data_IF_721877853084
#
_entry.id   IF_721877853084
#
_cell.length_a   1.000
_cell.length_b   1.000
_cell.length_c   1.000
_cell.angle_alpha   90.00
_cell.angle_beta   90.00
_cell.angle_gamma   90.00
#
_symmetry.space_group_name_H-M   'P 1'
#
loop_
_entity.id
_entity.type
_entity.pdbx_description
1 polymer ?
#
# COMPACT_ATOMS: atom_id res chain seq x y z
N UNK A 1 -55.46 1.65 23.22
CA UNK A 1 -53.89 1.18 23.85
C UNK A 1 -53.75 0.68 23.25
N UNK A 2 -52.23 1.55 22.59
CA UNK A 2 -51.59 0.71 21.62
C UNK A 2 -50.18 0.30 22.05
N UNK A 3 -50.05 -0.92 21.55
CA UNK A 3 -48.83 -1.48 22.10
C UNK A 3 -47.31 -0.91 20.87
N UNK A 4 -46.01 -0.32 21.47
CA UNK A 4 -45.10 0.14 20.87
C UNK A 4 -44.23 -0.96 20.38
N UNK A 5 -44.38 -1.96 19.47
CA UNK A 5 -43.46 -2.83 19.03
C UNK A 5 -42.73 -2.13 17.97
N UNK A 6 -41.37 -2.23 18.17
CA UNK A 6 -40.67 -2.27 17.49
C UNK A 6 -40.33 -1.27 15.84
N UNK A 7 -39.97 -0.27 16.19
CA UNK A 7 -39.31 0.64 14.87
C UNK A 7 -38.41 -0.51 14.32
N UNK A 8 -38.75 -0.80 13.27
CA UNK A 8 -38.06 -1.27 11.85
C UNK A 8 -36.36 -0.56 11.96
N UNK A 9 -35.65 -1.16 12.09
CA UNK A 9 -34.15 -0.11 12.13
C UNK A 9 -33.11 -1.42 11.33
N UNK A 10 -33.79 -2.73 10.76
CA UNK A 10 -32.82 -3.02 9.65
C UNK A 10 -33.43 -3.69 8.35
N UNK A 11 -33.42 -2.81 7.47
CA UNK A 11 -33.63 -2.81 5.72
C UNK A 11 -32.09 -3.49 5.86
N UNK A 12 -31.52 -4.95 5.51
CA UNK A 12 -30.78 -5.32 5.07
C UNK A 12 -30.39 -5.59 3.40
N UNK A 13 -29.83 -4.15 2.80
CA UNK A 13 -29.82 -3.87 1.96
C UNK A 13 -28.02 -3.51 2.10
N UNK A 14 -27.32 -3.97 2.58
CA UNK A 14 -25.95 -3.66 2.38
C UNK A 14 -25.46 -3.47 0.92
N UNK A 15 -24.91 -2.80 -0.06
CA UNK A 15 -24.28 -2.24 -0.42
C UNK A 15 -23.17 -2.93 -1.15
N UNK A 16 -23.47 -4.10 -1.88
CA UNK A 16 -22.48 -4.79 -2.18
C UNK A 16 -21.40 -4.68 -2.62
N UNK A 17 -21.03 -3.41 -3.12
CA UNK A 17 -19.79 -2.66 -3.71
C UNK A 17 -20.18 -1.09 -3.35
N UNK A 18 -19.03 -0.42 -2.46
CA UNK A 18 -19.43 0.86 -2.29
C UNK A 18 -18.57 1.70 -3.76
N UNK A 19 -19.39 2.55 -4.41
CA UNK A 19 -19.07 2.88 -5.59
C UNK A 19 -18.11 3.83 -5.18
N UNK A 20 -16.58 4.08 -4.37
CA UNK A 20 -15.88 5.32 -4.23
C UNK A 20 -15.45 5.65 -6.25
N UNK A 21 -15.89 7.20 -5.88
CA UNK A 21 -15.99 8.09 -6.41
C UNK A 21 -14.70 9.02 -6.75
N UNK A 22 -13.66 7.53 -7.49
CA UNK A 22 -11.96 8.85 -6.96
C UNK A 22 -12.20 10.09 -7.75
N UNK A 23 -11.86 11.50 -7.75
CA UNK A 23 -11.66 12.16 -8.62
C UNK A 23 -10.73 12.27 -9.59
N UNK A 24 -11.19 12.57 -11.06
CA UNK A 24 -10.14 12.53 -12.22
C UNK A 24 -8.81 12.51 -12.16
N UNK A 25 -8.42 13.14 -11.23
CA UNK A 25 -6.87 13.85 -10.94
C UNK A 25 -6.07 13.80 -9.57
N UNK A 26 -6.73 11.79 -9.16
CA UNK A 26 -6.08 12.00 -7.81
C UNK A 26 -4.40 11.69 -7.58
N UNK A 27 -3.64 12.51 -7.16
CA UNK A 27 -2.30 12.20 -7.30
C UNK A 27 -1.48 11.01 -7.03
N UNK A 28 -2.21 9.94 -6.14
CA UNK A 28 -1.77 8.93 -6.02
C UNK A 28 -1.94 7.67 -6.83
N UNK A 29 -3.15 7.95 -8.18
CA UNK A 29 -3.39 7.31 -8.95
C UNK A 29 -2.34 7.71 -10.34
N UNK A 30 -2.03 8.77 -10.55
CA UNK A 30 -1.49 9.46 -11.20
C UNK A 30 0.37 9.03 -10.88
N UNK A 31 0.94 8.87 -9.60
CA UNK A 31 1.82 8.49 -9.05
C UNK A 31 1.84 6.89 -9.69
N UNK A 32 0.48 6.05 -9.23
CA UNK A 32 0.58 4.57 -9.72
C UNK A 32 1.32 4.72 -11.32
N UNK A 33 0.63 5.36 -12.35
CA UNK A 33 0.97 5.23 -13.58
C UNK A 33 2.44 5.85 -14.10
N UNK A 34 3.02 7.01 -13.61
CA UNK A 34 4.06 7.37 -14.03
C UNK A 34 5.70 7.07 -13.45
N UNK A 35 5.28 6.72 -12.01
CA UNK A 35 6.94 5.55 -11.62
C UNK A 35 7.27 4.19 -12.44
N UNK A 36 8.39 4.49 -12.65
CA UNK A 36 8.71 2.83 -13.36
C UNK A 36 9.21 2.14 -12.62
N UNK A 37 7.92 1.13 -11.66
CA UNK A 37 7.97 0.41 -11.05
C UNK A 37 8.73 -0.71 -11.24
N UNK A 38 8.93 -1.40 -12.38
CA UNK A 38 9.64 -2.80 -12.89
C UNK A 38 11.04 -1.88 -12.43
N UNK A 39 11.91 -1.04 -12.63
CA UNK A 39 13.27 -0.78 -12.76
C UNK A 39 12.82 -0.46 -10.56
N UNK A 40 12.29 -0.08 -10.20
CA UNK A 40 12.73 0.14 -8.64
C UNK A 40 12.31 -1.65 -8.19
N UNK A 41 11.81 -2.12 -8.74
CA UNK A 41 11.77 -3.79 -8.54
C UNK A 41 12.91 -4.20 -8.76
N UNK A 42 13.79 -3.98 -10.03
CA UNK A 42 15.20 -4.57 -10.32
C UNK A 42 15.88 -4.35 -9.37
N UNK A 43 15.82 -2.84 -8.97
CA UNK A 43 16.73 -2.23 -7.87
C UNK A 43 16.39 -3.33 -6.27
N UNK A 44 15.15 -3.32 -6.31
CA UNK A 44 14.96 -3.57 -4.87
C UNK A 44 15.44 -5.15 -4.33
N UNK A 45 15.47 -6.38 -5.89
CA UNK A 45 16.02 -7.25 -6.10
C UNK A 45 17.46 -7.25 -6.16
N UNK A 46 18.61 -6.53 -6.65
CA UNK A 46 19.68 -6.55 -6.78
C UNK A 46 20.03 -6.04 -5.04
N UNK A 47 19.53 -5.48 -4.48
CA UNK A 47 19.91 -5.20 -3.42
C UNK A 47 19.83 -6.13 -2.07
N UNK A 48 18.84 -6.93 -2.33
CA UNK A 48 18.31 -7.88 -1.59
C UNK A 48 19.42 -9.18 -1.72
N UNK A 49 19.56 -9.43 -2.97
CA UNK A 49 20.72 -10.60 -3.62
C UNK A 49 21.95 -10.05 -3.13
N UNK A 50 22.57 -8.86 -3.48
CA UNK A 50 23.36 -8.55 -2.39
C UNK A 50 23.97 -9.10 -0.99
N UNK A 51 22.68 -8.95 -0.37
CA UNK A 51 22.95 -9.26 0.85
C UNK A 51 22.43 -10.39 1.77
N UNK A 52 21.76 -11.63 1.05
CA UNK A 52 21.32 -12.80 1.50
C UNK A 52 22.27 -13.42 0.85
N UNK A 53 23.08 -14.20 1.92
CA UNK A 53 23.63 -15.41 1.43
C UNK A 53 23.33 -16.67 1.18
N UNK A 54 21.97 -17.17 1.31
CA UNK A 54 21.33 -18.11 0.88
C UNK A 54 19.47 -17.74 0.14
N UNK A 55 19.44 -17.96 -0.94
CA UNK A 55 17.56 -17.86 -1.57
C UNK A 55 16.74 -18.43 -0.53
N UNK A 56 16.70 -18.51 0.98
CA UNK A 56 15.55 -19.21 1.44
C UNK A 56 14.23 -18.42 1.94
N UNK A 57 13.74 -18.71 1.81
CA UNK A 57 12.58 -17.72 1.91
C UNK A 57 11.72 -17.47 0.85
N UNK A 58 10.20 -17.01 1.21
CA UNK A 58 9.02 -16.61 0.33
C UNK A 58 9.64 -15.10 -0.47
N UNK A 59 9.01 -15.12 -1.60
CA UNK A 59 9.65 -13.87 -2.17
C UNK A 59 8.86 -12.74 -1.71
N UNK A 60 9.32 -11.59 -1.74
CA UNK A 60 8.28 -10.74 -1.34
C UNK A 60 7.80 -10.04 -2.50
N UNK A 61 6.28 -9.31 -1.71
CA UNK A 61 5.57 -8.44 -2.62
C UNK A 61 6.15 -7.25 -3.29
N UNK A 62 7.70 -6.93 -4.08
CA UNK A 62 8.11 -5.93 -4.25
C UNK A 62 7.08 -5.17 -4.88
N UNK A 63 6.14 -5.25 -5.47
CA UNK A 63 5.25 -3.94 -6.44
C UNK A 63 4.89 -3.30 -4.99
N UNK A 64 3.67 -3.97 -4.50
CA UNK A 64 2.99 -3.87 -3.35
C UNK A 64 3.66 -2.77 -2.21
N UNK A 65 5.16 -3.58 -1.86
CA UNK A 65 6.31 -2.97 -0.64
C UNK A 65 6.61 -2.17 -1.19
N UNK A 66 7.28 -1.62 -2.70
CA UNK A 66 7.53 -0.22 -3.16
C UNK A 66 6.55 0.88 -2.87
N UNK A 67 5.44 0.30 -3.50
CA UNK A 67 4.33 1.42 -3.77
C UNK A 67 4.36 1.83 -2.13
N UNK A 68 3.98 0.99 -0.97
CA UNK A 68 4.05 1.03 0.39
C UNK A 68 4.74 2.10 1.10
N UNK A 69 6.40 1.84 0.61
CA UNK A 69 7.29 2.57 0.79
C UNK A 69 6.85 4.09 0.19
N UNK A 70 6.74 3.73 -1.20
CA UNK A 70 6.31 5.31 -1.75
C UNK A 70 5.78 6.27 -1.04
N UNK A 71 4.45 5.78 -0.79
CA UNK A 71 3.04 6.08 -0.05
C UNK A 71 3.31 6.79 1.26
N UNK A 72 4.25 6.30 1.92
CA UNK A 72 5.09 6.83 3.01
C UNK A 72 5.74 7.89 2.99
N UNK A 73 6.55 7.88 1.67
CA UNK A 73 7.83 9.03 0.97
C UNK A 73 6.83 10.24 0.83
N UNK A 74 5.70 9.91 0.29
CA UNK A 74 4.99 10.69 -0.54
C UNK A 74 4.00 11.65 0.24
N UNK A 75 3.47 11.00 1.83
CA UNK A 75 2.54 11.47 2.43
C UNK A 75 2.84 11.81 4.09
N UNK A 76 4.64 11.49 3.82
CA UNK A 76 5.22 10.99 5.40
C UNK A 76 4.26 10.84 6.23
N UNK A 77 4.20 9.69 6.63
CA UNK A 77 3.15 8.95 7.03
C UNK A 77 4.11 7.82 7.80
N UNK A 78 3.60 7.24 8.76
CA UNK A 78 4.44 6.47 9.68
C UNK A 78 3.63 4.63 9.04
N UNK A 79 4.74 3.76 9.04
CA UNK A 79 4.19 2.54 9.04
C UNK A 79 2.68 1.93 9.39
N UNK A 80 2.20 2.27 10.42
CA UNK A 80 1.05 1.69 10.57
C UNK A 80 -0.04 3.11 9.90
N UNK A 81 0.03 3.74 9.62
CA UNK A 81 -1.06 4.82 9.09
C UNK A 81 -0.47 4.60 7.24
N UNK A 82 0.40 3.85 6.94
CA UNK A 82 0.54 3.10 5.94
C UNK A 82 -0.05 2.12 5.43
N UNK A 83 -0.42 1.39 6.68
CA UNK A 83 -1.17 -0.11 6.54
C UNK A 83 -2.87 0.47 7.02
N UNK A 84 -3.15 1.38 7.47
CA UNK A 84 -4.21 1.90 7.71
C UNK A 84 -4.93 2.27 6.46
N UNK A 85 -3.78 3.33 5.60
CA UNK A 85 -4.41 3.84 4.50
C UNK A 85 -4.65 2.93 3.24
N UNK A 86 -4.14 1.51 3.34
CA UNK A 86 -3.91 0.87 2.28
C UNK A 86 -4.52 -0.06 2.31
N UNK A 87 -5.71 0.15 3.52
CA UNK A 87 -6.97 -1.08 4.30
C UNK A 87 -8.02 -0.43 3.82
N UNK A 88 -8.11 1.14 4.28
CA UNK A 88 -9.13 1.76 4.09
C UNK A 88 -9.15 2.87 2.71
N UNK A 89 -8.36 3.25 2.24
CA UNK A 89 -8.14 4.56 1.52
C UNK A 89 -7.98 4.04 0.06
N UNK A 90 -9.07 3.51 -1.02
CA UNK A 90 -9.05 3.17 -2.23
C UNK A 90 -8.18 3.88 -2.89
N UNK A 91 -7.41 5.06 -3.31
CA UNK A 91 -6.47 5.72 -3.81
C UNK A 91 -4.93 4.97 -3.17
N UNK A 92 -4.90 4.50 -2.05
CA UNK A 92 -3.86 4.18 -1.71
C UNK A 92 -3.63 2.68 -1.61
N UNK A 93 -4.30 1.95 -1.90
CA UNK A 93 -4.81 0.20 -2.17
C UNK A 93 -4.49 0.33 -3.97
N UNK A 94 -5.38 1.51 -4.45
CA UNK A 94 -4.45 1.41 -6.01
C UNK A 94 -3.44 1.96 -6.22
N UNK A 95 -3.08 2.54 -5.83
CA UNK A 95 -1.54 2.61 -5.45
C UNK A 95 -0.53 1.68 -5.73
N UNK A 96 -0.84 0.71 -4.44
CA UNK A 96 -0.12 -0.65 -4.30
C UNK A 96 -0.62 -1.53 -5.38
N UNK A 97 -1.43 -1.73 -6.29
CA UNK A 97 -2.19 -2.51 -7.34
C UNK A 97 -2.59 -3.42 -6.62
N UNK A 98 -3.27 -3.42 -4.85
CA UNK A 98 -4.24 -4.28 -4.41
C UNK A 98 -5.53 -4.34 -4.58
N UNK A 99 -5.99 -3.46 -5.54
CA UNK A 99 -7.71 -3.65 -5.53
C UNK A 99 -8.29 -4.71 -5.89
N UNK A 100 -7.91 -5.93 -6.72
CA UNK A 100 -8.30 -6.68 -6.81
C UNK A 100 -7.83 -7.83 -6.04
N UNK A 101 -6.62 -7.68 -5.01
CA UNK A 101 -6.28 -8.51 -4.16
C UNK A 101 -6.83 -8.60 -3.09
N UNK A 102 -6.95 -9.42 -2.57
CA UNK A 102 -7.44 -10.38 -1.02
C UNK A 102 -6.02 -9.35 -0.08
N UNK A 103 -4.94 -9.51 -0.31
CA UNK A 103 -3.51 -10.01 0.40
C UNK A 103 -3.02 -8.37 0.55
N UNK A 104 -3.13 -7.62 2.11
CA UNK A 104 -3.00 -6.76 2.63
C UNK A 104 -1.55 -6.56 3.41
N UNK A 105 -0.85 -5.62 3.43
CA UNK A 105 0.76 -5.44 3.82
C UNK A 105 0.31 -4.71 5.03
N UNK A 106 0.68 -5.38 6.45
CA UNK A 106 0.62 -4.84 7.70
C UNK A 106 2.29 -4.52 8.21
N UNK A 107 2.04 -3.17 9.14
CA UNK A 107 3.03 -2.29 9.16
C UNK A 107 4.39 -2.82 9.84
N UNK A 108 4.36 -4.07 10.21
CA UNK A 108 5.83 -5.22 10.36
C UNK A 108 5.86 -5.55 9.12
N UNK A 109 5.54 -5.75 7.86
CA UNK A 109 5.47 -6.55 6.95
C UNK A 109 6.23 -4.84 5.69
N UNK A 110 5.78 -4.06 6.47
CA UNK A 110 6.19 -2.92 5.36
C UNK A 110 7.84 -2.82 6.49
N UNK A 111 7.49 -2.77 7.96
CA UNK A 111 8.89 -2.26 7.82
C UNK A 111 9.99 -3.57 8.00
N UNK A 112 9.80 -4.34 7.72
CA UNK A 112 10.58 -5.61 7.43
C UNK A 112 11.95 -5.12 5.73
N UNK A 113 10.72 -5.06 5.25
CA UNK A 113 11.02 -4.71 3.75
C UNK A 113 11.75 -3.59 3.91
N UNK A 114 11.39 -2.45 4.50
CA UNK A 114 12.68 -1.12 4.55
C UNK A 114 13.76 -1.86 5.38
N UNK A 115 13.56 -2.88 6.42
CA UNK A 115 14.68 -3.04 6.90
C UNK A 115 16.00 -3.84 5.91
N UNK A 116 15.09 -5.02 4.92
CA UNK A 116 15.77 -5.62 3.83
C UNK A 116 16.65 -4.74 2.47
N UNK A 117 15.77 -3.83 2.46
CA UNK A 117 16.42 -2.55 1.49
C UNK A 117 17.59 -1.91 2.35
N UNK A 118 17.60 -1.84 3.60
CA UNK A 118 18.19 -0.52 4.43
C UNK A 118 18.54 0.58 4.04
N UNK A 119 19.41 1.39 4.47
CA UNK A 119 19.73 2.98 4.66
C UNK A 119 20.05 3.28 2.84
N UNK A 120 20.84 2.43 2.68
CA UNK A 120 20.93 2.88 0.96
C UNK A 120 19.66 2.97 0.26
N UNK A 121 19.37 1.80 0.01
CA UNK A 121 17.61 1.21 -0.37
C UNK A 121 16.71 2.57 -0.22
N UNK A 122 16.52 2.94 1.03
CA UNK A 122 15.77 3.84 1.75
C UNK A 122 16.18 5.00 1.23
N UNK A 123 17.25 5.52 0.80
CA UNK A 123 17.55 7.03 0.62
C UNK A 123 17.64 6.66 -1.27
N UNK A 124 17.63 5.27 -1.78
CA UNK A 124 17.70 5.99 -3.35
C UNK A 124 15.75 6.08 -3.52
N UNK A 125 14.97 5.33 -2.81
CA UNK A 125 13.33 5.51 -3.26
C UNK A 125 13.08 7.02 -3.11
N UNK A 126 13.42 7.36 -1.73
CA UNK A 126 13.12 8.66 -1.13
C UNK A 126 13.66 9.80 -2.04
N UNK A 127 15.21 9.63 -2.53
CA UNK A 127 15.39 10.46 -3.74
C UNK A 127 14.61 10.79 -4.95
N UNK A 128 14.04 9.60 -5.26
CA UNK A 128 13.14 9.30 -6.27
C UNK A 128 12.18 10.06 -6.11
N UNK A 129 11.46 9.97 -5.29
CA UNK A 129 10.30 10.84 -4.95
C UNK A 129 10.47 12.13 -4.47
N UNK A 130 12.13 12.71 -4.40
CA UNK A 130 12.07 14.29 -4.10
C UNK A 130 12.22 14.47 -2.44
N UNK A 131 12.39 13.53 -1.55
CA UNK A 131 12.22 13.14 -0.26
C UNK A 131 13.46 13.61 0.45
N UNK A 132 13.67 14.59 0.60
CA UNK A 132 15.67 14.73 1.94
C UNK A 132 15.35 15.03 2.97
#
# INVERSE_FOLDING_TARGET
>A
MANPKQLGFLDGKHPTRAQISIRARHELLLLADLVPWPDLTEIAISIRESRIKSPSGSEPHYRELLDAVALMSVRKITFRDAEDLIAHYAPARYLCGLMDSTWQPDHITIFEFTQMLGPAGMSLINNFFGYQ
#
